data_IF_159897235130
#
_entry.id   IF_159897235130
#
_cell.length_a   1.000
_cell.length_b   1.000
_cell.length_c   1.000
_cell.angle_alpha   90.00
_cell.angle_beta   90.00
_cell.angle_gamma   90.00
#
_symmetry.space_group_name_H-M   'P 1'
#
loop_
_entity.id
_entity.type
_entity.pdbx_description
1 polymer ?
#
# COMPACT_ATOMS: atom_id res chain seq x y z
N UNK A 1 16.66 2.98 -11.96
CA UNK A 1 15.59 3.10 -12.79
C UNK A 1 15.44 4.66 -13.10
N UNK A 2 14.76 4.79 -14.20
CA UNK A 2 14.68 6.13 -14.26
C UNK A 2 12.94 6.29 -14.18
N UNK A 3 12.58 7.69 -14.19
CA UNK A 3 11.40 7.94 -13.98
C UNK A 3 11.35 8.92 -15.20
N UNK A 4 10.71 8.42 -16.63
CA UNK A 4 10.52 9.04 -17.64
C UNK A 4 9.25 9.75 -17.91
N UNK A 5 8.54 11.20 -18.25
CA UNK A 5 7.72 11.84 -18.44
C UNK A 5 7.23 12.03 -19.46
N UNK A 6 6.21 11.33 -20.60
CA UNK A 6 6.04 11.68 -21.72
C UNK A 6 5.72 12.92 -22.37
N UNK A 7 6.34 12.88 -22.90
CA UNK A 7 6.38 14.42 -24.47
C UNK A 7 5.39 14.01 -25.17
N UNK A 8 4.90 15.03 -25.97
CA UNK A 8 4.05 15.05 -26.70
C UNK A 8 4.61 14.90 -28.14
N UNK A 9 4.38 13.27 -28.87
CA UNK A 9 4.50 13.11 -30.05
C UNK A 9 5.22 11.90 -29.59
N UNK A 10 5.57 11.69 -28.30
CA UNK A 10 6.35 10.42 -28.11
C UNK A 10 5.72 8.90 -27.92
N UNK A 11 6.36 7.64 -28.59
CA UNK A 11 5.69 6.39 -28.43
C UNK A 11 6.50 5.87 -27.69
N UNK A 12 6.25 4.29 -27.20
CA UNK A 12 6.72 3.29 -26.49
C UNK A 12 8.10 2.95 -26.84
N UNK A 13 8.07 3.09 -28.23
CA UNK A 13 8.93 2.53 -29.05
C UNK A 13 10.48 3.62 -29.63
N UNK A 14 9.81 4.96 -29.16
CA UNK A 14 10.72 6.31 -29.47
C UNK A 14 11.52 6.63 -27.75
N UNK A 15 10.55 6.21 -26.59
CA UNK A 15 11.28 6.72 -25.58
C UNK A 15 12.04 5.26 -25.29
N UNK A 16 12.00 3.98 -25.78
CA UNK A 16 13.11 2.53 -25.16
C UNK A 16 13.79 2.78 -26.10
N UNK A 17 13.72 3.39 -27.31
CA UNK A 17 15.12 3.76 -28.36
C UNK A 17 15.67 4.79 -27.49
N UNK A 18 15.32 5.45 -26.90
CA UNK A 18 16.47 6.66 -26.25
C UNK A 18 17.38 5.91 -24.68
N UNK A 19 16.59 4.89 -24.01
CA UNK A 19 17.22 4.74 -22.97
C UNK A 19 17.98 3.13 -23.29
N UNK A 20 17.64 2.45 -25.02
CA UNK A 20 18.62 1.46 -25.35
C UNK A 20 17.75 0.60 -24.28
N UNK A 21 16.27 0.18 -24.06
CA UNK A 21 15.60 -0.56 -23.69
C UNK A 21 14.65 -1.45 -24.57
N UNK A 22 14.04 -2.80 -24.33
CA UNK A 22 13.09 -3.62 -24.50
C UNK A 22 12.09 -2.73 -24.62
N UNK A 23 11.38 -2.33 -25.68
CA UNK A 23 10.06 -1.69 -25.96
C UNK A 23 8.60 -2.38 -25.41
N UNK A 24 8.70 -3.58 -25.90
CA UNK A 24 7.45 -4.65 -25.29
C UNK A 24 7.94 -4.75 -23.91
N UNK A 25 8.87 -4.71 -23.31
CA UNK A 25 9.16 -4.73 -21.64
C UNK A 25 8.42 -3.20 -21.25
N UNK A 26 9.11 -2.33 -21.71
CA UNK A 26 8.79 -1.03 -21.47
C UNK A 26 7.65 -0.72 -20.90
N UNK A 27 6.52 -1.19 -22.32
CA UNK A 27 5.00 -1.37 -22.26
C UNK A 27 4.31 -2.05 -21.48
N UNK A 28 5.06 -3.22 -21.24
CA UNK A 28 4.12 -4.31 -20.07
C UNK A 28 4.88 -3.66 -18.76
N UNK A 29 5.83 -3.65 -18.32
CA UNK A 29 6.25 -2.89 -17.14
C UNK A 29 5.19 -1.86 -16.41
N UNK A 30 4.77 -0.97 -17.46
CA UNK A 30 4.09 0.35 -17.26
C UNK A 30 2.27 0.37 -17.81
N UNK A 31 1.87 -1.16 -17.46
CA UNK A 31 0.42 -1.53 -18.42
C UNK A 31 0.14 -0.53 -19.36
N UNK A 32 0.87 -0.08 -20.51
CA UNK A 32 0.44 0.69 -21.59
C UNK A 32 -0.78 -0.13 -22.41
N UNK A 33 -1.59 0.65 -22.72
CA UNK A 33 -2.64 -0.31 -23.32
C UNK A 33 -2.40 -1.32 -24.57
N UNK A 34 -2.86 -1.96 -25.32
CA UNK A 34 -2.24 -2.51 -26.30
C UNK A 34 -2.29 -1.64 -27.28
N UNK A 35 -3.02 -0.43 -27.67
CA UNK A 35 -3.29 -0.09 -28.77
C UNK A 35 -1.60 1.13 -28.55
N UNK A 36 -0.59 1.10 -27.51
CA UNK A 36 0.42 1.75 -27.30
C UNK A 36 -0.05 3.04 -27.24
N UNK A 37 -0.84 3.59 -26.77
CA UNK A 37 -1.41 4.99 -26.76
C UNK A 37 -0.87 5.60 -24.89
N UNK A 38 -0.34 6.75 -25.25
CA UNK A 38 0.21 7.63 -23.98
C UNK A 38 -0.24 8.88 -23.58
N UNK A 39 -0.55 9.01 -22.35
CA UNK A 39 -0.80 11.17 -22.48
C UNK A 39 0.15 11.29 -22.42
N UNK A 40 0.48 12.58 -22.75
CA UNK A 40 0.96 13.52 -22.07
C UNK A 40 1.61 13.77 -21.15
N UNK A 41 2.67 13.67 -20.37
CA UNK A 41 2.95 14.20 -18.89
C UNK A 41 2.21 12.88 -17.91
N UNK A 42 2.02 11.51 -18.86
CA UNK A 42 2.02 10.40 -18.31
C UNK A 42 3.62 9.28 -17.77
N UNK A 43 3.90 8.81 -16.91
CA UNK A 43 5.39 8.46 -16.34
C UNK A 43 4.81 7.31 -16.58
N UNK A 44 6.64 6.60 -17.00
CA UNK A 44 6.77 5.17 -17.48
C UNK A 44 8.16 5.06 -16.55
N UNK A 45 8.06 3.99 -16.06
CA UNK A 45 9.31 3.36 -15.12
C UNK A 45 10.28 2.76 -16.05
N UNK A 46 11.30 2.87 -16.44
CA UNK A 46 12.61 2.80 -17.13
C UNK A 46 13.38 1.58 -16.48
N UNK A 47 13.94 0.77 -16.06
CA UNK A 47 14.67 -0.33 -15.77
C UNK A 47 15.95 -0.49 -16.65
N UNK A 48 16.94 -0.54 -16.34
CA UNK A 48 17.95 -0.86 -17.28
C UNK A 48 18.50 -2.65 -16.79
N UNK A 49 18.23 -3.76 -17.67
CA UNK A 49 18.53 -4.69 -17.15
C UNK A 49 20.29 -4.60 -17.13
N UNK A 50 20.67 -5.55 -16.03
CA UNK A 50 22.42 -5.91 -16.34
C UNK A 50 22.73 -7.25 -16.49
N UNK A 51 21.60 -8.06 -16.53
CA UNK A 51 21.91 -9.66 -16.83
C UNK A 51 20.12 -10.19 -17.52
N UNK A 52 19.87 -10.87 -18.07
CA UNK A 52 19.15 -11.70 -18.68
C UNK A 52 18.86 -12.42 -19.72
N UNK A 53 18.39 -13.49 -19.14
CA UNK A 53 18.18 -15.34 -19.26
C UNK A 53 17.20 -15.53 -21.16
N UNK A 54 17.54 -16.22 -21.14
CA UNK A 54 16.37 -16.63 -22.47
C UNK A 54 16.07 -18.32 -22.44
N UNK A 55 15.13 -18.29 -21.57
CA UNK A 55 14.57 -19.52 -21.06
C UNK A 55 14.93 -20.75 -22.17
N UNK A 56 15.43 -22.25 -21.82
CA UNK A 56 15.82 -22.97 -22.72
C UNK A 56 14.47 -24.45 -22.41
N UNK A 57 14.32 -25.07 -23.23
CA UNK A 57 13.02 -26.06 -23.10
C UNK A 57 13.61 -26.88 -21.99
N UNK A 58 12.34 -27.04 -21.00
CA UNK A 58 12.43 -28.11 -19.49
C UNK A 58 13.14 -27.05 -18.17
N UNK A 59 13.42 -25.71 -18.30
CA UNK A 59 13.61 -25.07 -17.51
C UNK A 59 12.81 -24.59 -16.34
N UNK A 60 12.83 -24.45 -15.23
CA UNK A 60 12.04 -23.80 -14.14
C UNK A 60 12.02 -22.50 -13.79
N UNK A 61 11.55 -21.67 -13.18
CA UNK A 61 12.33 -20.75 -12.07
C UNK A 61 12.90 -21.15 -11.49
N UNK A 62 13.00 -22.36 -10.45
CA UNK A 62 14.05 -22.70 -9.15
C UNK A 62 15.16 -23.07 -10.17
N UNK A 63 15.25 -23.78 -10.96
CA UNK A 63 16.33 -24.16 -12.05
C UNK A 63 17.35 -22.79 -12.52
N UNK A 64 16.80 -22.20 -12.86
CA UNK A 64 17.09 -20.60 -13.25
C UNK A 64 17.59 -20.05 -12.46
N UNK A 65 16.68 -19.64 -11.15
CA UNK A 65 17.24 -18.55 -10.11
C UNK A 65 18.65 -19.55 -9.32
N UNK A 66 18.48 -21.26 -9.44
CA UNK A 66 19.53 -21.46 -8.58
C UNK A 66 20.51 -21.44 -9.74
N UNK A 67 20.64 -21.67 -10.94
CA UNK A 67 21.92 -21.10 -11.77
C UNK A 67 22.66 -19.52 -11.75
N UNK A 68 21.84 -18.49 -11.35
CA UNK A 68 22.15 -17.40 -11.01
C UNK A 68 22.03 -17.18 -9.67
N UNK A 69 22.05 -18.06 -8.49
CA UNK A 69 22.00 -17.55 -7.66
C UNK A 69 21.56 -16.59 -6.69
N UNK A 70 19.82 -16.56 -7.24
CA UNK A 70 19.29 -15.87 -7.36
C UNK A 70 17.92 -16.34 -6.38
N UNK A 71 16.48 -15.93 -6.28
CA UNK A 71 16.02 -16.46 -5.68
C UNK A 71 14.32 -16.84 -6.23
N UNK A 72 13.25 -17.52 -6.52
CA UNK A 72 12.28 -17.80 -7.55
C UNK A 72 11.46 -16.08 -7.04
N UNK A 73 11.41 -15.64 -6.15
CA UNK A 73 10.68 -13.98 -5.96
C UNK A 73 11.22 -13.51 -6.32
N UNK A 74 12.29 -12.88 -6.06
CA UNK A 74 13.47 -11.95 -7.04
C UNK A 74 13.40 -12.44 -8.58
N UNK A 75 12.74 -13.38 -9.10
CA UNK A 75 12.92 -13.75 -10.35
C UNK A 75 11.22 -12.71 -10.61
N UNK A 76 10.15 -13.35 -9.90
CA UNK A 76 8.94 -12.53 -10.03
C UNK A 76 8.91 -10.73 -10.08
N UNK A 77 9.34 -10.32 -8.88
CA UNK A 77 10.43 -8.99 -8.98
C UNK A 77 10.59 -8.49 -9.97
N UNK A 78 11.87 -9.00 -10.52
CA UNK A 78 12.15 -8.51 -11.97
C UNK A 78 11.16 -8.89 -13.35
N UNK A 79 10.45 -9.62 -13.09
CA UNK A 79 9.57 -9.91 -14.30
C UNK A 79 7.92 -9.86 -14.30
N UNK A 80 7.99 -8.23 -13.81
CA UNK A 80 5.92 -8.41 -13.70
C UNK A 80 5.47 -9.16 -14.26
N UNK A 81 5.30 -9.53 -15.70
CA UNK A 81 4.48 -10.47 -16.44
C UNK A 81 3.81 -11.46 -16.26
N UNK A 82 5.15 -12.43 -15.19
CA UNK A 82 5.09 -13.52 -14.80
C UNK A 82 3.93 -13.65 -13.69
N UNK A 83 3.30 -12.58 -12.89
CA UNK A 83 2.01 -12.43 -11.97
C UNK A 83 2.22 -13.38 -10.93
N UNK A 84 3.43 -13.73 -10.31
CA UNK A 84 3.96 -14.72 -9.53
C UNK A 84 3.46 -16.08 -9.62
N UNK A 85 3.28 -16.42 -10.82
CA UNK A 85 3.02 -17.33 -11.72
C UNK A 85 4.41 -18.19 -11.94
N UNK A 86 4.26 -19.94 -12.53
CA UNK A 86 5.64 -20.63 -12.46
C UNK A 86 5.19 -20.65 -14.05
N UNK A 87 5.09 -20.42 -15.51
CA UNK A 87 4.80 -20.85 -16.79
C UNK A 87 6.25 -19.79 -17.09
N UNK A 88 6.84 -20.97 -17.77
CA UNK A 88 7.60 -20.06 -18.68
C UNK A 88 7.29 -20.62 -20.37
N UNK A 89 7.92 -19.89 -21.34
CA UNK A 89 8.14 -20.10 -22.78
C UNK A 89 9.89 -20.40 -23.19
N UNK A 90 9.77 -21.55 -23.46
CA UNK A 90 11.47 -21.63 -24.46
C UNK A 90 11.31 -20.14 -25.47
N UNK A 91 12.80 -19.53 -25.06
CA UNK A 91 12.72 -18.64 -25.91
C UNK A 91 12.56 -17.37 -24.65
N UNK A 92 11.33 -17.34 -24.08
CA UNK A 92 11.22 -15.80 -23.35
C UNK A 92 12.35 -15.55 -22.77
N UNK A 93 12.55 -14.14 -22.51
CA UNK A 93 13.53 -13.27 -21.88
C UNK A 93 12.77 -12.78 -20.64
N UNK A 94 13.96 -13.38 -19.47
CA UNK A 94 13.95 -13.21 -18.87
C UNK A 94 14.76 -12.51 -17.76
N UNK A 95 14.48 -11.13 -17.20
CA UNK A 95 15.68 -10.33 -16.15
C UNK A 95 15.92 -10.82 -14.99
N UNK A 96 17.21 -11.26 -14.82
CA UNK A 96 17.88 -11.60 -13.66
C UNK A 96 18.41 -10.78 -12.56
N UNK A 97 19.12 -9.84 -13.15
CA UNK A 97 18.82 -8.76 -12.58
C UNK A 97 19.24 -6.88 -13.12
N UNK A 98 19.08 -5.82 -12.33
CA UNK A 98 19.11 -4.59 -13.35
C UNK A 98 20.20 -4.04 -12.45
N UNK A 99 20.66 -2.89 -13.19
CA UNK A 99 21.74 -1.81 -12.76
C UNK A 99 21.62 -0.98 -11.31
N UNK A 100 19.60 -1.42 -10.63
CA UNK A 100 19.58 -0.52 -9.75
C UNK A 100 20.30 -0.53 -8.61
N UNK A 101 20.26 0.49 -7.54
CA UNK A 101 21.17 0.60 -6.17
C UNK A 101 20.23 0.85 -5.13
N UNK A 102 20.09 0.16 -4.83
CA UNK A 102 18.89 0.29 -3.99
C UNK A 102 19.29 1.12 -2.44
N UNK A 103 18.08 2.09 -1.90
CA UNK A 103 18.69 2.24 -0.42
C UNK A 103 18.81 2.33 0.55
N UNK A 104 18.38 0.49 0.60
CA UNK A 104 18.32 -0.30 2.18
C UNK A 104 17.47 -0.76 1.71
N UNK A 105 17.64 -1.85 3.02
CA UNK A 105 16.13 -2.85 3.24
C UNK A 105 14.88 -1.82 3.82
N UNK A 106 13.86 -2.62 3.16
CA UNK A 106 12.43 -2.16 4.31
C UNK A 106 11.67 -3.12 3.80
N UNK A 107 10.54 -3.16 4.78
CA UNK A 107 9.57 -4.01 4.78
C UNK A 107 8.27 -3.46 4.16
N UNK A 108 7.50 -4.30 3.30
CA UNK A 108 6.02 -3.65 3.19
C UNK A 108 5.13 -4.57 3.63
N UNK A 109 4.35 -4.16 3.54
CA UNK A 109 2.63 -4.72 4.08
C UNK A 109 1.38 -4.30 3.03
N UNK A 110 1.05 -4.79 2.90
CA UNK A 110 -0.25 -4.72 1.76
C UNK A 110 -1.53 -4.99 2.63
N UNK A 111 -2.60 -4.11 2.19
CA UNK A 111 -4.06 -4.87 2.77
C UNK A 111 -5.13 -5.07 1.95
N UNK A 112 -5.64 -5.93 2.07
CA UNK A 112 -6.41 -6.99 0.95
C UNK A 112 -7.71 -6.65 1.78
N UNK A 113 -9.17 -6.73 0.81
CA UNK A 113 -10.41 -7.33 1.22
C UNK A 113 -10.01 -8.84 0.60
N UNK A 114 -11.05 -9.80 1.49
CA UNK A 114 -11.07 -11.52 0.81
C UNK A 114 -11.95 -10.97 -0.60
N UNK A 115 -12.28 -10.27 -1.05
CA UNK A 115 -13.25 -10.40 -2.63
C UNK A 115 -12.01 -10.02 -3.38
N UNK A 116 -10.68 -9.92 -3.18
CA UNK A 116 -9.13 -9.09 -4.11
C UNK A 116 -9.92 -10.14 -5.45
N UNK A 117 -9.10 -9.57 -6.39
CA UNK A 117 -8.74 -10.49 -7.63
C UNK A 117 -7.80 -11.42 -7.28
N UNK A 118 -7.59 -12.68 -7.71
CA UNK A 118 -6.54 -13.55 -6.66
C UNK A 118 -5.63 -13.56 -8.31
N UNK A 119 -5.58 -13.09 -9.11
CA UNK A 119 -4.33 -13.25 -10.20
C UNK A 119 -3.85 -11.63 -9.82
N UNK A 120 -4.24 -10.73 -9.64
CA UNK A 120 -3.77 -9.68 -9.14
C UNK A 120 -3.27 -9.75 -7.79
N UNK A 121 -3.70 -10.41 -6.68
CA UNK A 121 -2.97 -10.63 -5.24
C UNK A 121 -2.02 -11.64 -5.65
N UNK A 122 -1.90 -12.43 -6.34
CA UNK A 122 -0.40 -13.40 -6.86
C UNK A 122 0.48 -12.62 -7.84
N UNK A 123 0.15 -11.47 -8.09
CA UNK A 123 0.84 -10.73 -8.93
C UNK A 123 1.71 -9.58 -8.18
N UNK A 124 1.07 -9.08 -6.65
CA UNK A 124 1.84 -8.34 -5.93
C UNK A 124 2.36 -8.94 -4.82
N UNK A 125 1.84 -9.81 -4.42
CA UNK A 125 2.25 -10.59 -3.29
C UNK A 125 4.09 -10.68 -3.11
N UNK A 126 4.50 -11.21 -4.37
CA UNK A 126 6.51 -11.30 -4.69
C UNK A 126 6.93 -9.57 -3.79
N UNK A 127 6.21 -8.97 -3.68
CA UNK A 127 6.62 -7.70 -3.29
C UNK A 127 6.28 -7.01 -1.84
N UNK A 128 5.91 -8.22 -1.16
CA UNK A 128 5.51 -7.60 0.08
C UNK A 128 6.40 -8.69 1.49
N UNK A 129 6.50 -8.17 1.87
CA UNK A 129 6.79 -8.50 3.47
C UNK A 129 5.76 -9.22 4.09
N UNK A 130 4.66 -7.95 4.34
CA UNK A 130 3.38 -8.75 4.85
C UNK A 130 2.41 -8.75 4.19
N UNK A 131 0.94 -9.39 4.31
CA UNK A 131 -0.40 -9.46 3.81
C UNK A 131 -0.74 -8.94 4.94
N UNK A 132 -1.64 -8.05 4.85
CA UNK A 132 -2.89 -7.69 6.08
C UNK A 132 -4.35 -8.04 5.16
N UNK A 133 -5.14 -9.26 5.26
CA UNK A 133 -6.14 -9.62 5.47
C UNK A 133 -7.18 -8.28 6.11
N UNK A 134 -8.07 -7.39 5.64
CA UNK A 134 -8.98 -6.71 6.07
C UNK A 134 -10.55 -7.12 6.20
N UNK A 135 -11.05 -7.38 7.10
CA UNK A 135 -10.09 -7.29 8.62
C UNK A 135 -11.22 -8.58 9.40
N UNK A 136 -10.89 -8.66 10.62
CA UNK A 136 -11.36 -9.35 12.06
C UNK A 136 -12.13 -7.70 12.11
N UNK A 137 -13.44 -8.07 12.65
CA UNK A 137 -13.65 -7.06 13.31
C UNK A 137 -14.71 -7.47 14.66
N UNK A 138 -15.73 -6.38 15.16
CA UNK A 138 -15.88 -7.00 16.75
C UNK A 138 -17.67 -7.07 17.40
N UNK A 139 -18.14 -7.91 17.27
CA UNK A 139 -19.29 -8.12 17.54
C UNK A 139 -20.34 -6.92 18.27
N UNK A 140 -21.64 -7.10 18.59
CA UNK A 140 -22.39 -6.49 19.67
C UNK A 140 -21.92 -7.11 21.09
N UNK A 141 -21.38 -7.95 21.45
CA UNK A 141 -21.07 -8.59 22.64
C UNK A 141 -19.93 -8.50 22.67
N UNK A 142 -19.05 -7.92 22.16
CA UNK A 142 -17.17 -7.39 22.27
C UNK A 142 -16.60 -8.81 22.00
N UNK A 143 -17.46 -9.85 21.43
CA UNK A 143 -16.28 -11.40 20.38
C UNK A 143 -16.15 -10.75 19.65
N UNK A 144 -14.99 -11.53 18.59
CA UNK A 144 -14.37 -11.56 17.55
C UNK A 144 -14.96 -11.77 16.40
N UNK A 145 -15.64 -10.69 15.32
CA UNK A 145 -16.41 -11.38 14.35
C UNK A 145 -14.96 -11.67 13.50
N UNK A 146 -15.66 -12.79 12.69
CA UNK A 146 -14.61 -13.71 11.53
C UNK A 146 -14.52 -12.89 10.44
N UNK A 147 -13.25 -13.18 9.77
CA UNK A 147 -12.96 -12.79 8.36
C UNK A 147 -12.67 -14.18 7.74
N UNK A 148 -13.19 -13.89 6.24
CA UNK A 148 -13.01 -15.31 5.26
C UNK A 148 -11.26 -14.79 4.44
N UNK A 149 -10.58 -15.15 5.28
CA UNK A 149 -9.06 -15.03 4.62
C UNK A 149 -8.38 -16.31 4.34
N UNK A 150 -8.88 -17.42 4.32
CA UNK A 150 -8.28 -18.58 3.89
C UNK A 150 -7.67 -18.46 2.18
N UNK A 151 -8.39 -18.46 1.45
CA UNK A 151 -7.62 -17.76 0.28
C UNK A 151 -6.38 -16.72 0.06
N UNK A 152 -6.60 -15.62 0.41
CA UNK A 152 -5.42 -14.93 0.55
C UNK A 152 -4.09 -14.97 1.91
N UNK A 153 -4.89 -15.96 3.09
CA UNK A 153 -3.42 -17.05 3.64
C UNK A 153 -2.68 -17.92 3.01
N UNK A 154 -3.53 -18.60 2.09
CA UNK A 154 -2.37 -19.83 1.36
C UNK A 154 -1.68 -19.36 0.17
N UNK A 155 -2.23 -17.89 -0.56
CA UNK A 155 -1.48 -17.20 -1.72
C UNK A 155 -0.28 -16.60 -1.35
N UNK A 156 -0.37 -15.78 0.16
CA UNK A 156 0.77 -15.19 1.00
C UNK A 156 2.02 -16.44 0.72
N UNK A 157 1.85 -17.55 1.66
CA UNK A 157 2.63 -18.75 1.89
C UNK A 157 3.01 -19.02 0.82
N UNK A 158 2.15 -19.43 -0.27
CA UNK A 158 2.99 -19.86 -1.34
C UNK A 158 3.75 -19.01 -2.08
N UNK A 159 4.10 -17.77 -1.91
CA UNK A 159 5.07 -16.49 -2.08
C UNK A 159 6.39 -16.06 -1.34
N UNK A 160 6.16 -16.61 -0.17
CA UNK A 160 7.08 -16.38 0.93
C UNK A 160 6.63 -14.90 1.46
N UNK A 161 5.18 -14.81 1.71
CA UNK A 161 4.88 -13.72 2.17
C UNK A 161 4.32 -13.77 3.94
N UNK A 162 4.54 -13.24 4.81
CA UNK A 162 3.95 -13.45 5.86
C UNK A 162 2.45 -12.95 6.41
N UNK A 163 1.36 -13.44 6.49
CA UNK A 163 0.57 -13.06 6.98
C UNK A 163 0.22 -12.01 7.94
N UNK A 164 -0.17 -10.95 8.22
CA UNK A 164 -1.13 -10.07 9.63
C UNK A 164 -2.15 -9.96 9.95
N UNK A 165 -2.62 -10.57 11.27
CA UNK A 165 -4.02 -10.55 11.38
C UNK A 165 -4.22 -9.00 11.26
N UNK A 166 -5.62 -8.07 11.06
CA UNK A 166 -6.13 -7.02 11.21
C UNK A 166 -7.52 -7.64 11.60
N UNK A 167 -7.63 -6.11 13.19
CA UNK A 167 -8.27 -6.20 14.22
C UNK A 167 -8.69 -4.83 14.21
N UNK A 168 -9.99 -4.67 13.65
CA UNK A 168 -10.49 -3.09 14.19
C UNK A 168 -11.88 -3.03 14.99
N UNK A 169 -12.03 -1.94 15.02
CA UNK A 169 -13.78 -1.94 15.38
C UNK A 169 -15.03 -1.91 14.58
N UNK A 170 -14.67 -2.34 13.27
CA UNK A 170 -15.83 -2.56 12.29
C UNK A 170 -16.92 -3.61 12.27
N UNK A 171 -18.02 -3.44 12.55
CA UNK A 171 -19.14 -4.28 12.83
C UNK A 171 -19.51 -5.11 11.53
N UNK A 172 -20.63 -5.92 11.71
CA UNK A 172 -21.47 -6.70 10.97
C UNK A 172 -21.99 -6.08 9.97
N UNK A 173 -21.83 -4.63 9.93
CA UNK A 173 -22.29 -3.73 8.36
C UNK A 173 -21.52 -3.41 7.69
N UNK A 174 -20.18 -3.39 8.48
CA UNK A 174 -19.08 -3.17 7.63
C UNK A 174 -18.59 -1.48 7.69
N UNK A 175 -18.61 -0.88 9.16
CA UNK A 175 -18.92 0.36 9.48
C UNK A 175 -18.05 0.25 10.93
N UNK A 176 -17.09 1.24 10.88
CA UNK A 176 -16.24 1.60 12.31
C UNK A 176 -17.29 2.14 13.24
N UNK A 177 -17.32 1.44 14.76
CA UNK A 177 -18.16 2.10 15.86
C UNK A 177 -17.32 2.56 17.26
N UNK A 178 -17.61 3.15 17.53
CA UNK A 178 -16.96 3.72 18.98
C UNK A 178 -17.31 2.73 19.84
N UNK A 179 -18.72 2.48 20.01
CA UNK A 179 -18.91 2.05 21.10
C UNK A 179 -17.93 0.54 20.67
N UNK A 180 -18.45 -0.15 19.85
CA UNK A 180 -17.01 -1.32 19.91
C UNK A 180 -15.96 -1.24 21.00
N UNK A 181 -15.14 -0.56 20.42
CA UNK A 181 -14.12 0.12 21.12
C UNK A 181 -14.18 0.17 22.35
N UNK A 182 -15.02 1.26 22.66
CA UNK A 182 -15.49 2.34 23.94
C UNK A 182 -15.48 0.46 24.93
N UNK A 183 -16.53 -0.26 24.57
CA UNK A 183 -17.03 -1.85 25.45
C UNK A 183 -15.54 -2.42 25.50
N UNK A 184 -14.71 -2.92 24.29
CA UNK A 184 -13.29 -3.80 24.33
C UNK A 184 -12.47 -2.82 25.70
N UNK A 185 -12.30 -1.76 25.86
CA UNK A 185 -11.50 -1.00 26.46
C UNK A 185 -11.84 -0.69 27.65
N UNK A 186 -13.01 -0.40 28.35
CA UNK A 186 -14.12 -0.31 29.52
C UNK A 186 -14.32 -1.64 30.24
N UNK A 187 -14.87 -2.84 29.58
CA UNK A 187 -15.03 -3.78 29.96
C UNK A 187 -13.82 -5.14 30.03
N UNK A 188 -13.22 -5.14 31.14
CA UNK A 188 -12.41 -6.43 31.47
C UNK A 188 -12.63 -8.10 31.12
N UNK A 189 -13.92 -8.17 31.20
CA UNK A 189 -14.27 -9.67 30.83
C UNK A 189 -14.61 -9.54 29.41
N UNK A 190 -15.22 -8.42 28.62
CA UNK A 190 -15.24 -8.45 27.26
C UNK A 190 -13.78 -8.69 26.89
N UNK A 191 -12.75 -7.69 27.67
CA UNK A 191 -10.92 -7.59 27.06
C UNK A 191 -10.60 -8.89 26.77
N UNK A 192 -10.96 -9.69 28.09
CA UNK A 192 -10.14 -11.02 28.41
C UNK A 192 -11.01 -12.03 26.94
N UNK A 193 -12.70 -11.99 26.86
CA UNK A 193 -12.52 -12.91 25.74
C UNK A 193 -12.09 -12.61 24.67
N UNK A 194 -11.98 -11.79 23.97
CA UNK A 194 -11.63 -11.02 23.10
C UNK A 194 -10.16 -11.02 22.94
N UNK A 195 -9.11 -11.12 23.62
CA UNK A 195 -8.01 -11.04 23.99
C UNK A 195 -7.67 -12.35 23.56
N UNK A 196 -8.83 -13.96 24.54
CA UNK A 196 -8.25 -14.97 23.96
C UNK A 196 -8.98 -15.92 22.67
N UNK A 197 -9.72 -14.96 21.87
CA UNK A 197 -10.13 -15.36 20.37
C UNK A 197 -9.79 -15.10 19.67
N UNK A 198 -8.58 -13.48 19.64
CA UNK A 198 -7.49 -13.38 19.17
C UNK A 198 -5.99 -14.21 19.02
N UNK A 199 -5.79 -14.59 20.04
CA UNK A 199 -5.12 -15.42 20.49
C UNK A 199 -5.07 -16.67 19.94
N UNK A 200 -6.25 -17.32 19.88
CA UNK A 200 -6.54 -18.60 19.63
C UNK A 200 -6.77 -18.60 18.09
N UNK A 201 -7.32 -17.26 17.28
CA UNK A 201 -7.24 -17.10 16.17
C UNK A 201 -5.64 -17.25 15.05
N UNK A 202 -4.95 -16.02 15.58
CA UNK A 202 -3.28 -15.78 15.33
C UNK A 202 -2.80 -17.52 15.35
N UNK A 203 -2.56 -18.31 15.91
CA UNK A 203 -2.06 -19.58 16.49
C UNK A 203 -2.96 -20.77 15.07
N UNK A 204 -3.77 -20.69 15.18
CA UNK A 204 -4.61 -21.51 14.41
C UNK A 204 -4.63 -21.08 12.82
N UNK A 205 -4.62 -20.31 12.60
CA UNK A 205 -4.59 -19.92 11.25
C UNK A 205 -3.27 -19.15 10.59
N UNK A 206 -1.98 -19.15 11.40
CA UNK A 206 -0.78 -19.38 11.78
C UNK A 206 -0.35 -17.85 10.91
N UNK A 207 -0.41 -16.81 11.43
CA UNK A 207 -0.55 -15.27 11.25
C UNK A 207 0.72 -15.51 12.18
N UNK A 208 1.53 -14.06 11.78
CA UNK A 208 2.89 -13.48 12.16
C UNK A 208 2.87 -12.72 13.24
N UNK A 209 1.86 -11.82 13.46
CA UNK A 209 1.77 -10.65 14.55
C UNK A 209 0.60 -10.05 14.00
N UNK A 210 -0.66 -9.67 15.18
CA UNK A 210 -1.75 -8.55 15.09
C UNK A 210 -1.45 -7.00 14.30
N UNK A 211 -2.44 -6.78 14.12
CA UNK A 211 -2.50 -4.74 13.24
C UNK A 211 -3.61 -4.55 14.19
N UNK A 212 -3.56 -3.72 14.99
CA UNK A 212 -4.70 -3.27 15.82
C UNK A 212 -5.17 -1.24 15.10
N UNK A 213 -6.78 -1.44 15.01
CA UNK A 213 -6.88 -0.31 13.95
C UNK A 213 -8.11 0.18 14.41
N UNK A 214 -8.17 0.23 15.69
CA UNK A 214 -9.53 1.54 16.50
C UNK A 214 -9.59 2.59 16.19
N UNK A 215 -10.01 2.99 15.52
CA UNK A 215 -10.11 4.57 14.84
C UNK A 215 -11.37 5.41 15.50
N UNK A 216 -11.95 6.41 15.41
CA UNK A 216 -13.12 7.36 16.27
C UNK A 216 -12.64 7.15 17.45
N UNK A 217 -12.06 6.90 18.35
CA UNK A 217 -11.63 6.81 19.81
C UNK A 217 -11.89 8.49 20.53
N UNK A 218 -12.64 8.41 21.38
CA UNK A 218 -12.82 9.30 22.22
C UNK A 218 -11.86 10.10 22.78
N UNK A 219 -11.33 10.99 23.04
CA UNK A 219 -9.80 10.97 23.59
C UNK A 219 -10.11 10.42 25.51
N UNK A 220 -10.70 10.74 26.18
CA UNK A 220 -10.62 9.84 26.70
C UNK A 220 -10.14 8.59 27.41
N UNK A 221 -10.47 7.47 26.05
CA UNK A 221 -10.03 6.18 26.08
C UNK A 221 -8.96 6.42 25.75
N UNK A 222 -7.94 7.28 25.25
CA UNK A 222 -6.08 7.35 24.92
C UNK A 222 -5.37 6.25 26.14
N UNK A 223 -5.13 6.50 26.43
CA UNK A 223 -4.97 5.57 27.69
C UNK A 223 -5.42 4.22 28.13
N UNK A 224 -6.46 4.32 27.98
CA UNK A 224 -6.94 2.58 28.15
C UNK A 224 -6.58 1.84 26.71
N UNK A 225 -6.80 2.79 25.81
CA UNK A 225 -6.55 1.94 24.23
C UNK A 225 -4.50 2.05 24.43
N UNK A 226 -3.39 2.67 24.60
CA UNK A 226 -2.46 1.86 24.97
C UNK A 226 -2.02 1.10 26.12
N UNK A 227 -2.94 1.34 27.26
CA UNK A 227 -2.77 0.24 28.04
C UNK A 227 -3.63 -1.42 27.47
N UNK A 228 -4.27 -1.45 26.72
CA UNK A 228 -4.72 -2.38 25.70
C UNK A 228 -3.78 -2.76 25.30
N UNK A 229 -3.14 -2.29 24.19
CA UNK A 229 -2.27 -2.20 23.14
C UNK A 229 -1.23 -3.02 24.11
N UNK A 230 -0.61 -2.40 25.13
CA UNK A 230 0.92 -2.59 25.73
C UNK A 230 0.53 -4.37 26.28
N UNK A 231 -1.38 -4.82 26.77
CA UNK A 231 -1.07 -5.57 27.76
C UNK A 231 -1.21 -6.77 26.63
N UNK A 232 -1.76 -6.60 24.95
CA UNK A 232 -1.47 -7.46 24.09
C UNK A 232 -0.18 -7.94 23.57
N UNK A 233 0.43 -6.33 23.70
CA UNK A 233 2.31 -7.08 23.08
C UNK A 233 2.72 -7.62 24.11
N UNK A 234 2.64 -7.69 25.47
CA UNK A 234 2.96 -8.82 26.59
C UNK A 234 2.58 -9.86 25.93
N UNK A 235 1.17 -10.36 25.75
CA UNK A 235 0.64 -11.70 25.58
C UNK A 235 1.12 -12.31 24.36
N UNK A 236 1.27 -11.18 23.64
CA UNK A 236 1.72 -11.82 22.15
C UNK A 236 3.29 -12.31 21.84
N UNK A 237 4.14 -10.95 22.37
CA UNK A 237 5.18 -11.15 22.27
C UNK A 237 6.20 -12.62 23.30
N UNK A 238 5.11 -12.68 24.34
CA UNK A 238 5.57 -14.01 25.14
C UNK A 238 5.17 -15.64 24.28
N UNK A 239 4.41 -15.28 23.23
CA UNK A 239 4.46 -16.43 21.79
C UNK A 239 4.82 -15.87 20.87
N UNK A 240 5.95 -15.38 20.67
CA UNK A 240 6.44 -15.03 18.71
C UNK A 240 5.37 -14.16 18.06
N UNK A 241 4.43 -13.52 18.43
CA UNK A 241 3.59 -12.88 17.64
C UNK A 241 4.09 -11.27 17.77
N UNK A 242 4.18 -10.55 16.52
CA UNK A 242 4.49 -9.24 16.89
C UNK A 242 3.00 -8.46 17.17
N UNK A 243 3.34 -6.80 17.75
CA UNK A 243 1.90 -6.06 17.82
C UNK A 243 1.46 -4.70 17.00
N UNK A 244 1.29 -4.06 16.25
CA UNK A 244 1.21 -3.49 15.16
C UNK A 244 -0.17 -2.45 15.52
N UNK A 245 -0.23 -1.23 15.20
CA UNK A 245 -1.04 -0.22 15.55
C UNK A 245 -1.08 0.41 14.25
N UNK A 246 -2.12 0.49 14.22
CA UNK A 246 -3.01 1.75 12.96
C UNK A 246 -2.65 3.15 13.37
N UNK A 247 -2.52 4.12 13.08
CA UNK A 247 -2.58 5.40 13.79
C UNK A 247 -3.25 6.04 12.68
N UNK A 248 -4.27 7.23 13.18
CA UNK A 248 -4.44 8.71 12.76
C UNK A 248 -3.48 9.64 12.51
N UNK A 249 -3.33 10.36 11.25
CA UNK A 249 -1.97 10.94 10.88
C UNK A 249 -2.43 12.70 11.85
N UNK A 250 -1.07 12.45 13.17
CA UNK A 250 -1.36 13.86 13.88
C UNK A 250 -0.02 14.72 13.63
N UNK A 251 -0.50 16.12 13.19
CA UNK A 251 0.91 17.11 13.69
C UNK A 251 1.28 17.49 14.58
N UNK A 252 -0.20 17.56 15.50
CA UNK A 252 0.68 17.62 16.89
C UNK A 252 0.25 16.60 18.42
N UNK A 253 1.02 16.50 19.27
CA UNK A 253 -0.02 16.03 20.70
C UNK A 253 -1.53 16.61 21.05
N UNK A 254 -1.41 17.56 20.90
CA UNK A 254 -3.21 18.74 21.02
C UNK A 254 -4.10 18.48 19.89
N UNK A 255 -3.66 17.64 18.82
CA UNK A 255 -4.62 17.81 17.92
C UNK A 255 -6.19 17.65 18.31
N UNK A 256 -7.25 18.04 17.80
CA UNK A 256 -8.45 17.81 18.55
C UNK A 256 -9.43 16.82 17.21
N UNK A 257 -10.50 16.38 17.79
CA UNK A 257 -11.18 15.89 16.90
C UNK A 257 -11.17 14.04 17.03
N UNK A 258 -12.31 13.54 16.74
CA UNK A 258 -12.97 12.18 17.13
C UNK A 258 -11.91 11.06 16.50
N UNK A 259 -11.00 11.51 15.42
CA UNK A 259 -9.72 10.32 14.27
C UNK A 259 -8.43 10.92 15.60
N UNK A 260 -8.82 11.63 16.15
CA UNK A 260 -7.02 11.74 16.49
C UNK A 260 -6.59 11.61 17.90
N UNK A 261 -8.10 12.09 19.26
CA UNK A 261 -7.89 12.19 20.11
C UNK A 261 -7.04 11.16 21.40
N UNK A 262 -8.02 9.85 20.48
CA UNK A 262 -7.87 8.37 21.57
C UNK A 262 -6.17 8.01 20.69
N UNK A 263 -5.47 8.65 20.11
CA UNK A 263 -3.99 7.87 19.52
C UNK A 263 -3.16 9.13 20.10
N UNK A 264 -2.82 8.91 21.42
CA UNK A 264 -1.67 8.84 22.49
C UNK A 264 -0.36 8.37 21.29
N UNK A 265 0.36 9.22 20.32
CA UNK A 265 1.46 8.85 19.87
C UNK A 265 2.84 8.19 21.04
N UNK A 266 2.94 8.54 21.31
CA UNK A 266 3.92 8.20 22.84
C UNK A 266 3.68 6.90 23.44
N UNK A 267 2.67 6.93 23.96
CA UNK A 267 1.82 6.55 25.11
C UNK A 267 1.52 4.35 23.24
N UNK A 268 1.12 4.96 22.42
CA UNK A 268 1.09 3.86 21.91
C UNK A 268 2.27 3.15 20.85
N UNK A 269 3.22 4.16 20.64
CA UNK A 269 4.47 3.98 19.98
C UNK A 269 5.80 2.68 21.20
N UNK A 270 5.07 3.30 22.66
CA UNK A 270 5.78 2.35 23.55
C UNK A 270 5.09 0.65 23.73
N UNK A 271 3.74 0.80 23.59
CA UNK A 271 2.70 -0.13 23.74
C UNK A 271 2.89 -1.23 22.31
N UNK A 272 3.55 -0.70 21.50
CA UNK A 272 3.44 -1.53 20.09
C UNK A 272 4.96 -1.83 19.77
N UNK A 273 4.82 -2.57 18.55
CA UNK A 273 6.61 -3.01 17.97
C UNK A 273 6.52 -2.45 17.02
N UNK A 274 5.46 -2.01 16.30
CA UNK A 274 5.53 -0.78 14.78
C UNK A 274 4.34 -0.36 14.96
N UNK A 275 4.35 0.80 13.90
CA UNK A 275 3.06 1.97 14.08
C UNK A 275 2.64 1.72 12.27
N UNK A 276 1.43 1.28 11.64
CA UNK A 276 0.94 2.31 10.48
C UNK A 276 0.73 3.70 10.68
N UNK A 277 1.24 4.73 9.99
CA UNK A 277 1.14 6.06 9.93
C UNK A 277 -0.01 6.02 8.84
N UNK A 278 -0.91 6.58 8.53
CA UNK A 278 -2.33 6.27 7.80
C UNK A 278 -2.20 7.89 7.14
N UNK A 279 -1.10 8.45 6.43
CA UNK A 279 -0.58 9.52 6.03
C UNK A 279 -1.13 9.63 4.62
N UNK A 280 -2.93 9.37 4.32
CA UNK A 280 -2.95 9.32 3.62
C UNK A 280 -4.79 10.22 3.56
N UNK A 281 -5.73 10.32 2.49
CA UNK A 281 -6.83 11.25 2.73
C UNK A 281 -7.02 12.58 2.65
N UNK A 282 -6.18 12.98 2.80
CA UNK A 282 -6.69 14.84 2.45
C UNK A 282 -7.50 14.87 1.88
N UNK A 283 -7.45 14.57 0.18
CA UNK A 283 -8.18 14.45 -0.44
C UNK A 283 -8.79 12.97 -0.82
N UNK A 284 -10.45 13.21 -0.08
CA UNK A 284 -11.35 12.28 -0.47
C UNK A 284 -12.56 12.50 -0.33
N UNK A 285 -13.15 11.07 -0.68
CA UNK A 285 -14.22 11.12 -1.33
C UNK A 285 -15.44 12.48 -0.92
N UNK A 286 -15.40 12.71 0.13
CA UNK A 286 -16.35 13.74 0.65
C UNK A 286 -15.87 15.36 0.96
N UNK A 287 -14.58 15.25 0.62
CA UNK A 287 -13.42 16.80 0.65
C UNK A 287 -13.57 17.75 -0.31
N UNK A 288 -13.07 18.62 -0.56
CA UNK A 288 -12.74 19.48 -1.94
C UNK A 288 -11.94 18.39 -2.84
N UNK A 289 -11.50 19.10 -4.13
CA UNK A 289 -10.70 18.23 -4.75
C UNK A 289 -9.52 19.08 -4.52
N UNK A 290 -8.24 17.49 -4.14
CA UNK A 290 -6.53 18.01 -3.68
C UNK A 290 -6.22 16.58 -4.09
N UNK A 291 -4.63 16.42 -4.14
CA UNK A 291 -3.71 15.32 -3.80
C UNK A 291 -4.35 14.34 -2.74
N UNK A 292 -3.90 13.03 -2.53
CA UNK A 292 -4.75 12.39 -1.76
C UNK A 292 -3.74 12.35 -0.85
N UNK A 293 -2.50 11.80 -0.99
CA UNK A 293 -1.74 12.27 0.14
C UNK A 293 -0.20 13.25 -0.07
N UNK A 294 -0.57 14.57 0.15
CA UNK A 294 0.04 16.24 -0.59
C UNK A 294 1.64 15.50 0.52
N UNK A 295 2.69 15.75 -0.33
CA UNK A 295 3.69 15.66 0.65
C UNK A 295 4.10 16.49 1.84
N UNK A 296 3.50 17.90 1.66
CA UNK A 296 4.28 19.01 2.54
C UNK A 296 3.25 18.14 3.70
N UNK A 297 2.11 17.62 3.78
CA UNK A 297 1.26 17.38 4.99
C UNK A 297 1.37 15.93 5.41
N UNK A 298 2.04 15.21 4.58
CA UNK A 298 2.72 13.60 4.98
C UNK A 298 4.38 14.17 5.69
N UNK A 299 4.69 14.80 5.79
CA UNK A 299 6.16 15.41 6.10
C UNK A 299 5.70 15.69 7.42
N UNK A 300 4.88 16.77 7.77
CA UNK A 300 4.21 17.45 8.76
C UNK A 300 3.96 16.62 10.14
N UNK A 301 2.89 15.05 9.53
CA UNK A 301 3.09 14.23 10.45
C UNK A 301 4.31 13.41 10.61
N UNK A 302 4.83 13.19 9.94
CA UNK A 302 6.09 12.46 9.54
C UNK A 302 6.97 13.06 10.88
N UNK A 303 6.97 14.72 11.10
CA UNK A 303 7.88 15.18 11.84
C UNK A 303 7.62 15.21 13.38
N UNK A 304 6.33 15.17 13.36
CA UNK A 304 5.89 14.96 14.89
C UNK A 304 5.73 13.85 15.25
N UNK A 305 5.55 12.64 14.47
CA UNK A 305 5.60 11.26 14.91
C UNK A 305 6.97 10.93 15.22
N UNK A 306 8.02 11.33 14.44
CA UNK A 306 9.71 10.82 15.51
C UNK A 306 10.09 11.55 16.48
N UNK A 307 9.51 12.71 17.25
CA UNK A 307 9.47 13.13 18.40
C UNK A 307 9.07 12.80 18.93
N UNK A 308 7.56 11.78 19.09
CA UNK A 308 6.57 10.67 20.13
C UNK A 308 7.23 9.12 20.02
N UNK A 309 7.95 8.92 18.66
CA UNK A 309 8.26 7.39 19.06
C UNK A 309 9.48 7.62 17.98
N UNK A 310 10.24 5.93 18.42
CA UNK A 310 11.34 5.52 17.66
C UNK A 310 11.01 5.39 16.26
N UNK A 311 12.00 5.92 15.24
CA UNK A 311 11.67 5.95 13.78
C UNK A 311 11.49 4.35 13.25
N UNK A 312 12.51 3.67 14.17
CA UNK A 312 12.46 2.26 13.56
C UNK A 312 11.71 1.40 13.37
N UNK A 313 10.18 2.08 14.14
CA UNK A 313 8.77 1.46 14.19
C UNK A 313 7.88 2.27 13.24
N UNK A 314 8.29 3.24 12.43
CA UNK A 314 7.21 3.58 11.73
C UNK A 314 7.22 2.42 10.17
N UNK A 315 5.70 2.40 10.14
CA UNK A 315 5.83 2.30 8.84
C UNK A 315 4.52 3.10 8.20
N UNK A 316 5.47 3.94 6.92
CA UNK A 316 4.76 5.04 5.80
C UNK A 316 3.57 4.30 5.64
N UNK A 317 2.25 4.85 5.28
CA UNK A 317 1.05 4.50 5.00
C UNK A 317 1.07 5.13 3.48
N UNK A 318 0.60 4.33 2.21
CA UNK A 318 0.80 4.79 0.86
C UNK A 318 -0.61 4.36 0.65
N UNK A 319 -0.78 5.60 -0.24
CA UNK A 319 -2.61 4.84 -1.34
C UNK A 319 -1.98 4.82 -2.61
N UNK A 320 -3.04 3.38 -2.66
CA UNK A 320 -2.75 2.97 -4.16
C UNK A 320 -4.06 3.27 -5.01
N UNK A 321 -4.52 4.61 -5.13
CA UNK A 321 -5.98 4.95 -5.41
C UNK A 321 -6.14 6.90 -5.75
N UNK A 322 -6.18 7.15 -6.91
CA UNK A 322 -6.97 8.25 -7.16
C UNK A 322 -8.17 8.70 -6.44
N UNK A 323 -8.76 10.10 -6.89
CA UNK A 323 -10.53 10.50 -6.95
C UNK A 323 -10.49 11.24 -8.32
N UNK A 324 -11.84 10.66 -8.90
CA UNK A 324 -12.54 11.91 -9.53
C UNK A 324 -13.62 12.85 -8.92
N UNK A 325 -13.47 14.33 -9.15
CA UNK A 325 -14.34 15.38 -8.40
C UNK A 325 -14.90 16.01 -9.52
N UNK A 326 -16.49 16.15 -9.65
CA UNK A 326 -17.39 16.40 -10.77
C UNK A 326 -16.80 18.09 -9.77
N UNK A 327 -17.16 18.94 -10.96
CA UNK A 327 -17.02 20.48 -10.63
C UNK A 327 -18.65 20.80 -11.04
N UNK A 328 -18.73 22.14 -10.32
CA UNK A 328 -18.17 22.47 -8.51
C UNK A 328 -18.41 21.54 -8.12
N UNK A 329 -17.42 21.75 -6.99
CA UNK A 329 -17.60 20.77 -5.28
C UNK A 329 -18.56 21.98 -4.55
N UNK A 330 -19.46 21.00 -4.11
CA UNK A 330 -20.69 21.30 -3.26
C UNK A 330 -20.19 20.89 -2.07
N UNK A 331 -20.27 21.26 -0.48
CA UNK A 331 -19.70 20.36 0.47
C UNK A 331 -20.92 19.40 0.68
N UNK A 332 -20.82 18.59 1.34
CA UNK A 332 -22.09 17.60 1.88
C UNK A 332 -22.75 17.19 -0.01
N UNK A 333 -23.07 17.77 -0.79
CA UNK A 333 -22.82 17.22 -1.75
C UNK A 333 -23.03 16.36 -3.22
N UNK A 334 -21.54 17.10 -3.42
CA UNK A 334 -20.26 16.68 -4.51
C UNK A 334 -19.81 15.08 -3.66
N UNK A 335 -19.35 14.09 -3.98
CA UNK A 335 -19.01 13.13 -3.93
C UNK A 335 -18.10 12.59 -5.08
N UNK A 336 -16.74 12.30 -4.95
CA UNK A 336 -15.63 11.91 -6.05
C UNK A 336 -15.84 10.11 -5.85
N UNK A 337 -15.84 9.82 -6.84
CA UNK A 337 -15.76 8.20 -6.65
C UNK A 337 -13.91 8.14 -7.07
N UNK A 338 -13.66 6.87 -6.00
CA UNK A 338 -12.14 6.62 -6.07
C UNK A 338 -11.95 5.57 -7.27
N UNK A 339 -10.88 6.14 -7.94
CA UNK A 339 -10.27 5.02 -9.06
C UNK A 339 -9.02 4.83 -8.87
N UNK A 340 -8.67 3.85 -9.19
CA UNK A 340 -7.02 3.66 -9.77
C UNK A 340 -6.49 4.14 -10.75
N UNK A 341 -4.96 4.29 -10.21
CA UNK A 341 -4.19 5.10 -10.65
C UNK A 341 -4.17 5.05 -12.49
N UNK A 342 -4.01 3.71 -12.69
CA UNK A 342 -4.46 3.30 -14.50
C UNK A 342 -5.45 3.99 -14.42
N UNK A 343 -6.65 3.62 -14.07
CA UNK A 343 -8.04 4.93 -14.80
C UNK A 343 -7.46 5.54 -14.45
N UNK A 344 -6.82 6.57 -13.93
CA UNK A 344 -6.55 8.44 -14.45
C UNK A 344 -5.91 8.34 -15.42
N UNK A 345 -4.88 7.25 -15.84
CA UNK A 345 -4.29 7.26 -17.09
C UNK A 345 -5.11 6.97 -18.37
N UNK A 346 -5.85 5.81 -17.98
CA UNK A 346 -6.97 5.93 -19.25
C UNK A 346 -7.84 7.22 -19.27
N UNK A 347 -8.46 7.94 -18.63
CA UNK A 347 -9.56 9.17 -18.31
C UNK A 347 -8.33 10.11 -19.08
N UNK A 348 -7.02 9.99 -18.82
CA UNK A 348 -5.86 11.38 -19.68
C UNK A 348 -6.20 10.76 -21.39
N UNK A 349 -5.59 9.91 -21.50
CA UNK A 349 -5.92 8.88 -22.90
C UNK A 349 -7.26 9.30 -23.74
N UNK A 350 -8.33 9.02 -22.99
CA UNK A 350 -9.64 8.95 -23.32
C UNK A 350 -10.45 10.56 -23.97
N UNK A 351 -9.57 11.56 -22.99
CA UNK A 351 -10.27 13.10 -23.43
C UNK A 351 -9.00 13.49 -23.85
N UNK A 352 -7.94 13.12 -24.43
CA UNK A 352 -6.82 13.91 -24.82
C UNK A 352 -6.55 14.97 -24.00
N UNK A 353 -6.48 15.04 -22.70
CA UNK A 353 -5.91 15.77 -21.72
C UNK A 353 -4.27 15.53 -21.12
N UNK A 354 -3.30 16.37 -21.05
CA UNK A 354 -1.95 16.27 -20.41
C UNK A 354 -2.24 15.94 -18.91
N UNK A 355 -1.84 15.36 -17.91
CA UNK A 355 -1.10 14.93 -16.58
C UNK A 355 -0.74 16.30 -16.44
N UNK A 356 -0.99 16.57 -15.69
CA UNK A 356 0.38 17.58 -14.93
C UNK A 356 0.84 17.04 -13.08
N UNK A 357 1.69 17.94 -12.54
CA UNK A 357 2.09 17.91 -11.55
C UNK A 357 2.61 18.96 -10.85
N UNK A 358 2.22 18.33 -9.77
CA UNK A 358 1.95 19.48 -8.53
C UNK A 358 3.20 19.30 -7.61
N UNK A 359 4.51 20.26 -7.73
CA UNK A 359 5.30 20.23 -7.11
C UNK A 359 5.26 19.97 -5.53
N UNK A 360 4.65 20.94 -5.12
CA UNK A 360 4.66 20.99 -3.83
C UNK A 360 3.79 19.81 -3.55
N UNK A 361 3.07 19.64 -3.80
CA UNK A 361 1.93 18.01 -3.30
C UNK A 361 2.81 17.12 -3.82
N UNK A 362 3.72 16.92 -4.74
CA UNK A 362 4.24 15.82 -5.38
C UNK A 362 3.37 14.85 -5.70
N UNK A 363 2.09 15.32 -6.19
CA UNK A 363 1.42 14.70 -7.05
C UNK A 363 0.97 14.93 -8.54
N UNK A 364 0.44 13.95 -9.55
CA UNK A 364 -0.08 13.76 -10.59
C UNK A 364 -1.83 14.30 -10.55
N UNK A 365 -2.18 15.42 -11.31
CA UNK A 365 -3.24 15.69 -11.97
C UNK A 365 -3.71 16.52 -12.79
N UNK A 366 -4.96 16.46 -13.28
CA UNK A 366 -5.58 16.83 -14.62
C UNK A 366 -7.52 17.40 -14.53
N UNK A 367 -7.61 18.52 -15.51
CA UNK A 367 -9.04 17.99 -15.98
C UNK A 367 -9.46 17.65 -16.97
N UNK A 368 -10.56 17.31 -17.35
CA UNK A 368 -11.50 16.83 -18.16
C UNK A 368 -13.02 17.43 -18.47
N UNK A 369 -13.70 17.70 -19.26
CA UNK A 369 -14.79 17.54 -19.77
C UNK A 369 -15.13 16.39 -20.05
N UNK A 370 -16.23 16.02 -19.15
CA UNK A 370 -17.38 14.77 -19.76
C UNK A 370 -18.49 14.99 -20.54
N UNK A 371 -19.10 14.03 -21.26
CA UNK A 371 -19.93 14.67 -22.10
C UNK A 371 -21.08 15.07 -22.15
N UNK A 372 -21.84 15.17 -20.75
CA UNK A 372 -23.01 16.07 -20.26
C UNK A 372 -22.30 17.42 -19.82
N UNK A 373 -20.93 17.84 -20.19
CA UNK A 373 -20.79 18.84 -20.03
C UNK A 373 -20.19 19.19 -18.95
N UNK A 374 -19.76 18.29 -18.02
CA UNK A 374 -19.21 18.41 -16.27
C UNK A 374 -18.56 18.70 -16.57
N UNK A 375 -17.60 19.44 -15.44
CA UNK A 375 -16.13 19.78 -15.94
C UNK A 375 -15.19 18.52 -14.69
N UNK A 376 -14.33 17.80 -14.36
CA UNK A 376 -13.93 16.92 -13.42
C UNK A 376 -12.64 17.20 -13.21
N UNK A 377 -12.12 17.23 -12.07
CA UNK A 377 -10.51 17.17 -11.92
C UNK A 377 -10.45 16.17 -10.73
N UNK A 378 -9.08 15.29 -11.46
CA UNK A 378 -8.57 14.01 -11.10
C UNK A 378 -7.60 14.43 -10.46
N UNK A 379 -6.87 13.74 -9.22
CA UNK A 379 -6.17 13.56 -8.24
C UNK A 379 -5.35 12.14 -8.16
N UNK A 380 -3.95 11.14 -8.18
CA UNK A 380 -4.06 9.99 -8.49
C UNK A 380 -2.28 10.27 -7.92
N UNK A 381 -1.73 8.86 -7.92
CA UNK A 381 -0.64 8.56 -7.89
C UNK A 381 -0.09 7.74 -9.40
N UNK A 382 1.46 8.45 -9.05
CA UNK A 382 2.39 8.28 -10.22
C UNK A 382 3.49 7.58 -9.69
N UNK A 383 4.65 7.51 -10.76
CA UNK A 383 5.90 6.80 -10.49
C UNK A 383 6.85 7.79 -9.73
N UNK A 384 6.49 9.53 -9.90
CA UNK A 384 7.17 10.86 -9.16
C UNK A 384 6.42 10.75 -8.01
N UNK A 385 5.37 10.83 -7.98
CA UNK A 385 4.86 10.79 -6.16
C UNK A 385 4.97 9.58 -5.46
N UNK A 386 5.03 8.82 -6.03
CA UNK A 386 5.90 7.25 -5.40
C UNK A 386 6.96 7.30 -4.59
N UNK A 387 8.16 7.98 -5.86
CA UNK A 387 9.18 8.04 -5.62
C UNK A 387 9.51 8.74 -4.61
N UNK A 388 8.89 9.75 -4.69
CA UNK A 388 8.99 10.82 -3.62
C UNK A 388 8.79 10.90 -2.41
N UNK A 389 7.46 9.73 -2.21
CA UNK A 389 6.93 9.12 -0.70
C UNK A 389 7.66 8.38 -0.22
N UNK A 390 8.46 7.38 -1.07
CA UNK A 390 9.15 5.90 -0.82
C UNK A 390 10.87 6.19 -0.43
N UNK A 391 11.21 7.48 -0.87
CA UNK A 391 12.49 8.24 -0.46
C UNK A 391 12.22 8.71 1.27
N UNK A 392 11.54 8.86 1.61
CA UNK A 392 11.06 9.29 3.26
C UNK A 392 11.41 7.82 3.88
N UNK A 393 10.87 7.03 3.84
CA UNK A 393 11.51 5.77 4.40
C UNK A 393 13.49 5.63 4.89
N UNK A 394 14.40 5.68 3.80
CA UNK A 394 15.46 5.96 3.96
C UNK A 394 15.92 7.02 4.76
N UNK A 395 14.69 8.40 4.22
CA UNK A 395 15.03 9.65 5.01
C UNK A 395 15.23 10.23 6.32
N UNK A 396 13.77 9.11 6.90
CA UNK A 396 13.50 9.38 8.31
C UNK A 396 13.99 8.01 9.11
N UNK A 397 14.19 6.77 8.28
CA UNK A 397 15.21 5.69 8.63
C UNK A 397 14.00 4.72 9.50
N UNK A 398 12.91 4.43 8.49
CA UNK A 398 11.90 4.14 8.64
C UNK A 398 11.69 2.68 8.78
N UNK A 399 10.72 1.65 9.08
CA UNK A 399 11.15 0.24 8.69
C UNK A 399 10.50 -0.05 7.59
N UNK A 400 9.11 0.80 7.48
CA UNK A 400 8.71 0.60 5.74
C UNK A 400 7.85 1.12 5.38
N UNK A 401 6.80 0.55 4.57
CA UNK A 401 5.15 1.21 4.81
C UNK A 401 4.18 0.22 4.42
N UNK A 402 2.91 0.76 4.36
CA UNK A 402 1.73 0.04 4.68
C UNK A 402 1.03 0.84 3.42
N UNK A 403 0.59 -0.03 2.79
CA UNK A 403 -0.25 0.07 0.90
C UNK A 403 -1.69 -0.25 1.07
N UNK A 404 -2.39 0.81 1.83
CA UNK A 404 -4.08 0.55 1.46
C UNK A 404 -4.40 1.20 -0.02
N UNK A 405 -4.57 0.14 -1.41
CA UNK A 405 -4.59 -1.35 -0.94
C UNK A 405 -4.68 -1.79 -1.82
N UNK A 406 -4.65 -3.49 -2.30
CA UNK A 406 -3.82 -3.97 -3.05
C UNK A 406 -4.91 -4.50 -3.97
N UNK A 407 -6.16 -3.72 -3.63
CA UNK A 407 -7.62 -4.07 -4.78
C UNK A 407 -7.49 -4.00 -6.28
N UNK A 408 -6.16 -3.00 -6.45
CA UNK A 408 -5.86 -2.27 -7.78
C UNK A 408 -5.44 -2.30 -8.42
N UNK A 409 -4.98 -3.12 -9.89
CA UNK A 409 -3.59 -2.88 -10.44
C UNK A 409 -2.94 -1.43 -10.52
N UNK A 410 -1.35 -1.52 -10.34
CA UNK A 410 -0.80 -0.94 -10.59
C UNK A 410 1.06 -1.09 -10.27
N UNK A 411 1.20 -1.53 -11.70
CA UNK A 411 2.58 -1.98 -11.82
C UNK A 411 3.69 -0.99 -11.10
N UNK A 412 3.20 0.41 -11.91
CA UNK A 412 4.62 0.93 -11.25
C UNK A 412 4.81 0.98 -9.67
N UNK A 413 3.89 0.97 -9.00
CA UNK A 413 3.91 0.83 -7.35
C UNK A 413 5.26 -0.42 -7.00
N UNK A 414 5.29 -1.40 -7.75
CA UNK A 414 5.95 -2.34 -7.31
C UNK A 414 7.40 -2.45 -8.43
N UNK A 415 7.46 -1.47 -9.73
CA UNK A 415 8.76 -1.46 -10.12
C UNK A 415 9.58 -0.31 -9.33
N UNK A 416 8.68 0.78 -8.43
CA UNK A 416 9.30 1.76 -7.95
C UNK A 416 10.01 1.45 -6.74
N UNK A 417 8.90 0.71 -5.70
CA UNK A 417 9.58 -0.35 -4.74
C UNK A 417 10.96 -0.78 -4.99
N UNK A 418 10.44 -1.96 -5.76
CA UNK A 418 11.49 -2.84 -6.41
C UNK A 418 12.79 -2.55 -6.75
N UNK A 419 13.22 -1.32 -7.27
CA UNK A 419 14.18 -0.72 -7.68
C UNK A 419 14.89 0.27 -6.54
N UNK A 420 13.85 0.77 -5.48
CA UNK A 420 14.37 1.95 -4.31
C UNK A 420 14.86 1.14 -3.35
N UNK A 421 14.13 -0.42 -2.73
CA UNK A 421 14.90 -0.84 -1.82
C UNK A 421 14.74 -2.69 -2.24
N UNK A 422 15.68 -2.88 -1.12
CA UNK A 422 15.59 -5.17 -0.99
C UNK A 422 14.70 -4.92 -0.11
N UNK A 423 13.48 -5.36 -0.58
CA UNK A 423 12.37 -6.37 -0.11
C UNK A 423 12.41 -7.42 1.11
N UNK A 424 12.26 -7.07 2.69
CA UNK A 424 12.68 -8.20 3.50
C UNK A 424 11.76 -9.37 3.35
N UNK A 425 12.11 -10.55 3.65
CA UNK A 425 11.08 -11.72 3.68
C UNK A 425 10.26 -12.07 4.59
#
# INVERSE_FOLDING_TARGET
MTIHVVQAGETVGSIAESYGVDPARLAADNAVPPSGALAVGQTLVVRFPRQVHAVRAGETLASIAEAYGTTVRRLWQNNWPLGGGAALQPGQVLVISYFDEPLGAAAFNGYAYPYIDMSLLDAELPYLTYLTPFTYGITADGDLLQLEDDALLSAARQRGVRPVMHLSTMTETGQFDTQRATLVLTDSAVQDRLVDQVQQTLRRRGYAGLDVDFEFLPGQLAAAYAAFLARLRRLLNSQGFFLWAALAPKTSARQAGLLYEGHDYAAVGAAVDGVLLMTYEWGYTAGPPMAVSPLTNVRTVLDYAVTEMPPEKIFLGLSNYGYDWPLPFVQGVTRAPSISNQRAIELAIEHDVAIQYDETAQAPFFHYTAADGTIHEVWFEDARSLSARLSLIAEYGFQGAGIWNLMRPFSQLWLVISSLYHIED
#
